data_IF_459729166569
#
_entry.id   IF_459729166569
#
_cell.length_a   1.000
_cell.length_b   1.000
_cell.length_c   1.000
_cell.angle_alpha   90.00
_cell.angle_beta   90.00
_cell.angle_gamma   90.00
#
_symmetry.space_group_name_H-M   'P 1'
#
loop_
_entity.id
_entity.type
_entity.pdbx_description
1 polymer ?
#
# COMPACT_ATOMS: atom_id res chain seq x y z
N UNK A 1 13.59 2.93 14.19
CA UNK A 1 12.06 1.96 13.75
C UNK A 1 11.94 3.31 12.81
N UNK A 2 11.39 2.76 11.26
CA UNK A 2 10.78 3.75 10.68
C UNK A 2 9.41 2.58 10.95
N UNK A 3 8.67 2.90 11.06
CA UNK A 3 6.87 2.48 11.17
C UNK A 3 6.65 2.94 9.87
N UNK A 4 6.31 2.09 9.18
CA UNK A 4 5.53 2.09 7.83
C UNK A 4 4.04 2.67 8.81
N UNK A 5 3.51 4.23 8.60
CA UNK A 5 2.80 4.47 9.22
C UNK A 5 1.34 3.85 9.37
N UNK A 6 0.81 3.61 10.49
CA UNK A 6 -0.41 3.01 10.87
C UNK A 6 -1.52 2.88 9.83
N UNK A 7 -1.71 3.87 9.49
CA UNK A 7 -3.14 4.69 8.40
C UNK A 7 -2.77 4.11 7.14
N UNK A 8 -1.19 3.52 6.59
CA UNK A 8 -0.82 3.24 5.27
C UNK A 8 -0.30 1.43 5.85
N UNK A 9 -0.49 1.02 6.65
CA UNK A 9 -0.52 -0.59 7.10
C UNK A 9 -1.79 -0.53 7.02
N UNK A 10 -3.25 0.21 7.48
CA UNK A 10 -4.47 -0.50 7.38
C UNK A 10 -5.14 -0.36 6.26
N UNK A 11 -4.51 0.59 5.23
CA UNK A 11 -4.74 0.61 3.92
C UNK A 11 -4.61 -0.55 3.07
N UNK A 12 -3.44 -1.20 3.18
CA UNK A 12 -2.21 -1.64 2.73
C UNK A 12 -3.77 -3.50 2.73
N UNK A 13 -3.81 -3.50 4.15
CA UNK A 13 -4.49 -4.65 4.93
C UNK A 13 -6.03 -4.66 4.22
N UNK A 14 -6.57 -3.20 4.22
CA UNK A 14 -8.06 -3.61 3.59
C UNK A 14 -7.94 -3.99 2.03
N UNK A 15 -6.41 -3.09 1.45
CA UNK A 15 -6.92 -4.03 -0.07
C UNK A 15 -6.15 -5.52 -0.09
N UNK A 16 -5.54 -5.90 0.79
CA UNK A 16 -5.16 -7.32 1.26
C UNK A 16 -6.54 -7.94 1.24
N UNK A 17 -7.45 -7.71 2.03
CA UNK A 17 -8.50 -8.16 2.32
C UNK A 17 -9.62 -8.30 1.35
N UNK A 18 -9.69 -6.88 0.43
CA UNK A 18 -10.79 -6.55 -0.39
C UNK A 18 -10.22 -7.99 -1.80
N UNK A 19 -8.81 -8.05 -2.06
CA UNK A 19 -8.28 -8.74 -3.13
C UNK A 19 -7.74 -9.96 -2.66
N UNK A 20 -8.27 -10.76 -0.96
CA UNK A 20 -8.21 -11.97 -0.75
C UNK A 20 -8.31 -13.00 -1.68
N UNK A 21 -9.55 -13.59 -1.76
CA UNK A 21 -9.85 -14.64 -2.52
C UNK A 21 -9.67 -14.45 -4.20
N UNK A 22 -9.34 -13.49 -4.68
CA UNK A 22 -9.66 -13.12 -6.10
C UNK A 22 -8.09 -13.74 -6.91
N UNK A 23 -6.88 -12.68 -5.52
CA UNK A 23 -5.92 -12.52 -6.40
C UNK A 23 -4.90 -12.99 -5.10
N UNK A 24 -4.98 -12.74 -4.09
CA UNK A 24 -3.92 -13.84 -3.24
C UNK A 24 -4.68 -15.31 -2.61
N UNK A 25 -5.35 -16.11 -3.81
CA UNK A 25 -5.95 -16.94 -3.28
C UNK A 25 -4.63 -18.85 -2.36
N UNK A 26 -3.58 -18.28 -3.54
CA UNK A 26 -2.71 -19.14 -3.15
C UNK A 26 -2.06 -18.69 -2.13
N UNK A 27 -2.36 -17.78 -1.54
CA UNK A 27 -1.53 -17.17 0.29
C UNK A 27 -2.54 -17.67 1.36
N UNK A 28 -2.01 -17.92 2.52
CA UNK A 28 -2.47 -18.06 3.94
C UNK A 28 -3.88 -16.96 4.08
N UNK A 29 -4.85 -18.22 4.71
CA UNK A 29 -5.87 -17.08 4.62
C UNK A 29 -5.59 -16.13 5.79
N UNK A 30 -4.47 -16.16 6.64
CA UNK A 30 -4.26 -15.09 7.88
C UNK A 30 -3.23 -14.09 7.92
N UNK A 31 -2.68 -14.50 6.39
CA UNK A 31 -1.32 -14.04 5.62
C UNK A 31 -1.91 -12.07 5.76
N UNK A 32 -0.52 -11.40 6.42
CA UNK A 32 -0.63 -9.97 6.42
C UNK A 32 0.51 -9.70 6.26
N UNK A 33 1.34 -8.63 5.31
CA UNK A 33 2.36 -8.22 4.74
C UNK A 33 3.15 -7.74 6.21
N UNK A 34 3.89 -8.05 7.15
CA UNK A 34 4.48 -7.25 8.25
C UNK A 34 5.52 -6.29 7.94
N UNK A 35 6.67 -6.36 6.37
CA UNK A 35 7.60 -5.57 6.45
C UNK A 35 7.48 -5.07 4.69
N UNK A 36 8.42 -4.10 4.24
CA UNK A 36 8.15 -3.45 2.92
C UNK A 36 8.02 -4.29 2.05
N UNK A 37 9.24 -5.11 2.23
CA UNK A 37 9.53 -6.43 1.07
C UNK A 37 7.96 -7.25 0.52
N UNK A 38 7.14 -7.44 1.71
CA UNK A 38 6.04 -8.19 1.74
C UNK A 38 5.32 -7.58 1.65
N UNK A 39 4.83 -6.07 1.56
CA UNK A 39 3.93 -5.15 1.05
C UNK A 39 3.87 -5.25 -0.64
N UNK A 40 5.72 -5.05 -0.80
CA UNK A 40 5.65 -4.40 -2.32
C UNK A 40 5.23 -5.70 -2.83
N UNK A 41 5.43 -7.13 -2.84
CA UNK A 41 5.51 -8.42 -3.63
C UNK A 41 3.77 -8.58 -3.17
N UNK A 42 3.45 -8.49 -2.01
CA UNK A 42 1.90 -8.53 -2.02
C UNK A 42 0.97 -7.57 -3.16
N UNK A 43 1.35 -6.43 -3.36
CA UNK A 43 1.22 -5.21 -4.52
C UNK A 43 1.16 -5.98 -5.70
N UNK A 44 2.34 -6.45 -6.13
CA UNK A 44 3.14 -6.81 -7.67
C UNK A 44 1.65 -8.28 -7.78
N UNK A 45 1.07 -9.28 -6.48
CA UNK A 45 0.37 -10.46 -6.91
C UNK A 45 -0.96 -9.75 -7.26
N UNK A 46 -1.37 -8.33 -6.30
CA UNK A 46 -2.68 -7.86 -6.93
C UNK A 46 -2.82 -7.56 -8.43
N UNK A 47 -1.50 -6.79 -8.70
CA UNK A 47 -1.35 -6.17 -9.84
C UNK A 47 -1.33 -7.30 -11.07
N UNK A 48 -0.65 -8.45 -11.08
CA UNK A 48 -0.40 -9.84 -12.02
C UNK A 48 -1.70 -10.53 -11.66
N UNK A 49 -2.20 -10.89 -10.35
CA UNK A 49 -3.68 -11.33 -11.01
C UNK A 49 -5.31 -10.56 -10.66
N UNK A 50 -5.04 -9.85 -10.58
CA UNK A 50 -6.02 -8.65 -10.49
C UNK A 50 -6.31 -7.94 -11.61
N UNK A 51 -7.47 -7.53 -12.13
CA UNK A 51 -8.63 -6.48 -12.54
C UNK A 51 -7.22 -5.37 -12.85
N UNK A 52 -7.94 -4.19 -14.34
CA UNK A 52 -7.52 -3.31 -14.59
C UNK A 52 -7.61 -2.25 -13.32
N UNK A 53 -8.68 -2.22 -12.15
CA UNK A 53 -8.89 -1.49 -11.17
C UNK A 53 -7.81 -2.01 -9.77
N UNK A 54 -7.53 -3.00 -9.46
CA UNK A 54 -6.42 -3.86 -8.92
C UNK A 54 -5.46 -3.33 -9.08
N UNK A 55 -4.98 -3.01 -10.95
CA UNK A 55 -3.42 -2.76 -11.32
C UNK A 55 -3.00 -1.54 -10.86
N UNK A 56 -4.89 -0.68 -11.35
CA UNK A 56 -4.05 0.77 -10.71
C UNK A 56 -4.02 0.89 -9.46
N UNK A 57 -5.18 0.91 -8.39
CA UNK A 57 -4.97 0.94 -7.05
C UNK A 57 -3.04 0.41 -6.39
N UNK A 58 -3.33 -0.92 -6.74
CA UNK A 58 -1.87 -1.59 -6.12
C UNK A 58 -0.65 -0.94 -6.93
N UNK A 59 -0.90 -0.30 -8.01
CA UNK A 59 0.03 0.55 -8.67
C UNK A 59 0.75 1.72 -8.17
N UNK A 60 -0.59 2.89 -7.90
CA UNK A 60 -0.50 3.72 -7.20
C UNK A 60 0.67 4.16 -6.26
N UNK A 61 -0.01 2.76 -5.01
CA UNK A 61 0.77 2.57 -3.56
C UNK A 61 2.29 1.67 -3.67
N UNK A 62 2.48 0.85 -4.89
CA UNK A 62 3.60 0.70 -4.87
C UNK A 62 4.56 1.40 -5.38
N UNK A 63 4.21 2.25 -6.08
CA UNK A 63 5.04 3.82 -6.93
C UNK A 63 5.32 4.61 -5.94
N UNK A 64 4.35 4.92 -5.00
CA UNK A 64 4.27 5.61 -3.83
C UNK A 64 5.49 5.20 -2.59
N UNK A 65 5.59 3.78 -2.28
CA UNK A 65 6.11 3.30 -1.54
C UNK A 65 7.75 2.83 -2.35
N UNK A 66 7.79 2.67 -3.60
CA UNK A 66 9.50 2.23 -3.73
C UNK A 66 10.45 3.63 -3.81
N UNK A 67 9.06 5.01 -4.12
CA UNK A 67 9.62 6.46 -4.25
C UNK A 67 10.13 6.85 -2.39
N UNK A 68 9.35 6.65 -1.73
CA UNK A 68 9.61 7.30 -0.12
C UNK A 68 10.59 6.39 0.80
N UNK A 69 10.75 4.66 -0.11
CA UNK A 69 12.36 3.82 0.40
C UNK A 69 13.28 3.74 -0.26
N UNK A 70 13.21 4.97 -1.44
CA UNK A 70 14.04 4.44 -1.61
C UNK A 70 15.51 5.66 -1.63
N UNK A 71 15.42 6.90 -0.95
CA UNK A 71 16.08 7.65 -0.17
C UNK A 71 15.62 8.29 1.09
N UNK A 72 16.46 8.62 1.43
CA UNK A 72 15.84 10.12 3.03
C UNK A 72 15.43 11.02 2.42
N UNK A 73 14.98 11.65 1.91
CA UNK A 73 14.56 12.99 1.52
C UNK A 73 13.61 13.48 1.04
N UNK A 74 12.20 13.75 2.05
CA UNK A 74 11.32 15.11 1.35
C UNK A 74 10.22 14.86 0.78
N UNK A 75 9.11 14.91 1.16
CA UNK A 75 8.06 15.92 0.65
C UNK A 75 6.97 15.13 -0.15
N UNK A 76 5.77 14.66 0.36
CA UNK A 76 4.75 14.02 0.02
C UNK A 76 3.69 14.44 0.78
N UNK A 77 2.90 14.76 1.98
CA UNK A 77 1.90 14.98 2.86
C UNK A 77 1.92 16.50 2.99
N UNK A 78 2.40 17.61 2.84
CA UNK A 78 1.67 18.77 3.75
C UNK A 78 0.48 19.40 2.48
N UNK A 79 -0.25 19.04 3.06
CA UNK A 79 -1.61 19.15 1.79
C UNK A 79 -3.03 19.26 2.14
N UNK A 80 -3.67 18.93 3.49
CA UNK A 80 -4.52 19.31 3.59
C UNK A 80 -4.82 19.90 5.09
N UNK A 81 -5.54 20.87 5.39
CA UNK A 81 -6.34 21.76 6.56
C UNK A 81 -5.33 22.57 6.95
N UNK A 82 -5.56 23.93 6.65
CA UNK A 82 -5.57 25.15 7.31
C UNK A 82 -6.86 26.24 6.47
N UNK A 83 -7.78 25.90 7.56
CA UNK A 83 -9.07 27.30 7.42
C UNK A 83 -8.47 27.73 8.40
N UNK A 84 -7.97 28.91 8.99
CA UNK A 84 -8.05 29.52 9.26
C UNK A 84 -8.61 31.20 8.50
N UNK A 85 -9.93 31.82 8.31
CA UNK A 85 -10.16 32.50 9.70
C UNK A 85 -9.89 33.87 9.86
N UNK A 86 -10.45 34.60 9.02
CA UNK A 86 -10.26 36.05 8.88
C UNK A 86 -11.59 36.83 8.13
#
# INVERSE_FOLDING_TARGET
MNPMDEDLRRQINQLVDTYRQRCLWFLRADYYPTDLQDVLRTLDYIRRYGDREAFRKAGELYQWLSRTNSAPGVSGMSGLRQRSGL
#
